data_IF_960869793906
#
_entry.id   IF_960869793906
#
_cell.length_a   1.000
_cell.length_b   1.000
_cell.length_c   1.000
_cell.angle_alpha   90.00
_cell.angle_beta   90.00
_cell.angle_gamma   90.00
#
_symmetry.space_group_name_H-M   'P 1'
#
loop_
_entity.id
_entity.type
_entity.pdbx_description
1 polymer ?
#
# COMPACT_ATOMS: atom_id res chain seq x y z
N UNK A 1 32.79 -27.77 -16.94
CA UNK A 1 31.93 -27.09 -15.62
C UNK A 1 30.84 -28.84 -16.62
N UNK A 2 30.10 -29.16 -15.41
CA UNK A 2 29.27 -30.49 -15.82
C UNK A 2 27.62 -30.22 -15.35
N UNK A 3 27.26 -30.73 -16.59
CA UNK A 3 26.07 -30.17 -16.85
C UNK A 3 24.88 -30.47 -15.54
N UNK A 4 25.52 -31.39 -14.07
CA UNK A 4 25.10 -31.30 -12.87
C UNK A 4 24.77 -29.78 -12.19
N UNK A 5 26.09 -29.32 -12.45
CA UNK A 5 26.24 -27.89 -11.49
C UNK A 5 25.37 -26.68 -12.71
N UNK A 6 25.36 -27.00 -13.86
CA UNK A 6 24.31 -26.01 -14.43
C UNK A 6 22.79 -26.20 -14.44
N UNK A 7 22.24 -27.42 -13.91
CA UNK A 7 20.69 -27.75 -13.36
C UNK A 7 20.35 -26.99 -11.83
N UNK A 8 21.70 -27.08 -11.14
CA UNK A 8 21.51 -26.82 -9.75
C UNK A 8 21.77 -25.37 -9.32
N UNK A 9 22.40 -24.49 -10.49
CA UNK A 9 22.56 -23.28 -10.64
C UNK A 9 20.75 -22.69 -11.46
N UNK A 10 20.59 -23.45 -12.24
CA UNK A 10 18.88 -22.91 -13.00
C UNK A 10 17.76 -23.18 -11.49
N UNK A 11 18.11 -24.01 -10.72
CA UNK A 11 17.03 -24.46 -10.06
C UNK A 11 17.07 -23.66 -8.70
N UNK A 12 18.44 -23.11 -8.41
CA UNK A 12 18.21 -22.05 -7.74
C UNK A 12 17.81 -20.73 -7.94
N UNK A 13 17.95 -20.35 -9.27
CA UNK A 13 17.38 -18.85 -9.93
C UNK A 13 15.79 -19.07 -9.77
N UNK A 14 15.27 -19.82 -10.37
CA UNK A 14 13.79 -20.37 -10.22
C UNK A 14 13.16 -20.15 -8.91
N UNK A 15 13.86 -20.56 -7.75
CA UNK A 15 13.17 -20.38 -6.37
C UNK A 15 13.44 -18.67 -5.93
N UNK A 16 14.26 -18.05 -6.84
CA UNK A 16 14.36 -16.65 -6.38
C UNK A 16 13.39 -16.12 -6.75
N UNK A 17 12.98 -16.10 -8.01
CA UNK A 17 11.91 -15.40 -8.67
C UNK A 17 10.29 -16.11 -8.45
N UNK A 18 9.95 -17.15 -8.13
CA UNK A 18 9.33 -17.67 -7.22
C UNK A 18 9.05 -16.70 -5.53
N UNK A 19 9.87 -16.30 -5.01
CA UNK A 19 9.80 -16.04 -3.84
C UNK A 19 9.19 -14.32 -4.00
N UNK A 20 10.41 -13.61 -5.32
CA UNK A 20 9.78 -12.24 -5.36
C UNK A 20 7.89 -12.39 -5.90
N UNK A 21 7.73 -12.99 -6.62
CA UNK A 21 6.40 -13.35 -6.76
C UNK A 21 5.42 -13.34 -5.94
N UNK A 22 5.92 -14.39 -4.92
CA UNK A 22 4.88 -14.07 -3.02
C UNK A 22 4.95 -12.61 -2.66
N UNK A 23 6.22 -12.25 -2.16
CA UNK A 23 6.20 -11.17 -1.99
C UNK A 23 5.40 -9.92 -2.68
N UNK A 24 5.68 -9.79 -3.68
CA UNK A 24 4.67 -8.74 -4.90
C UNK A 24 2.94 -8.96 -4.18
N UNK A 25 2.63 -10.26 -4.28
CA UNK A 25 1.18 -10.91 -3.67
C UNK A 25 1.37 -10.52 -2.58
N UNK A 26 1.61 -10.74 -1.28
CA UNK A 26 1.98 -10.24 0.11
C UNK A 26 1.64 -8.12 0.01
N UNK A 27 2.49 -7.71 -0.75
CA UNK A 27 2.70 -6.26 -0.30
C UNK A 27 1.74 -5.58 -1.44
N UNK A 28 0.83 -6.36 -2.27
CA UNK A 28 -0.63 -5.71 -2.27
C UNK A 28 -1.47 -5.98 -1.44
N UNK A 29 -2.27 -6.99 -1.08
CA UNK A 29 -2.60 -7.04 0.57
C UNK A 29 -2.72 -6.27 1.35
N UNK A 30 -1.36 -5.40 1.84
CA UNK A 30 -0.64 -4.37 2.46
C UNK A 30 -1.66 -3.02 1.93
N UNK A 31 -1.63 -2.70 0.48
CA UNK A 31 -2.31 -1.65 0.04
C UNK A 31 -3.76 -1.61 0.22
N UNK A 32 -4.47 -2.56 0.44
CA UNK A 32 -5.83 -2.89 1.27
C UNK A 32 -5.84 -2.11 2.74
N UNK A 33 -4.82 -2.96 3.08
CA UNK A 33 -5.31 -2.35 4.83
C UNK A 33 -5.13 -0.86 5.03
N UNK A 34 -4.46 -0.02 3.65
CA UNK A 34 -4.37 1.26 4.17
C UNK A 34 -6.02 1.92 4.10
N UNK A 35 -6.43 1.17 3.01
CA UNK A 35 -8.02 1.98 2.48
C UNK A 35 -9.01 1.97 3.66
N UNK A 36 -8.86 1.47 4.60
CA UNK A 36 -9.59 1.13 5.96
C UNK A 36 -9.84 1.83 6.60
N UNK A 37 -8.78 2.89 7.18
CA UNK A 37 -8.42 3.39 8.22
C UNK A 37 -8.78 5.00 8.41
N UNK A 38 -9.60 5.35 7.13
CA UNK A 38 -10.39 6.80 7.12
C UNK A 38 -11.72 6.65 6.70
N UNK A 39 -12.75 6.66 8.17
CA UNK A 39 -14.22 7.12 7.53
C UNK A 39 -14.76 6.16 8.96
N UNK A 40 -15.41 6.58 9.88
CA UNK A 40 -16.52 6.65 10.82
C UNK A 40 -16.91 7.71 10.68
N UNK A 41 -17.84 7.92 10.29
CA UNK A 41 -18.90 9.07 10.12
C UNK A 41 -19.91 9.17 9.95
N UNK A 42 -21.08 8.27 10.52
CA UNK A 42 -22.95 8.26 10.61
C UNK A 42 -23.61 8.57 9.84
N UNK A 43 -24.59 7.80 9.80
CA UNK A 43 -25.94 8.37 9.31
C UNK A 43 -26.62 8.70 8.86
N UNK A 44 -27.26 9.08 7.69
CA UNK A 44 -29.25 9.10 7.26
C UNK A 44 -29.68 9.41 6.00
N UNK A 45 -30.11 8.58 5.85
CA UNK A 45 -31.51 8.47 4.54
C UNK A 45 -31.54 9.64 3.43
N UNK A 46 -31.83 8.85 2.13
CA UNK A 46 -33.05 9.39 1.16
C UNK A 46 -32.17 10.60 0.41
N UNK A 47 -32.75 9.96 -1.06
CA UNK A 47 -32.82 11.08 -1.96
C UNK A 47 -32.27 11.52 -3.16
N UNK A 48 -32.77 10.87 -4.10
CA UNK A 48 -32.05 11.50 -5.90
C UNK A 48 -30.52 12.26 -6.16
N UNK A 49 -30.08 11.17 -7.35
CA UNK A 49 -30.02 12.52 -8.54
C UNK A 49 -28.63 12.67 -8.66
N UNK A 50 -27.23 11.90 -9.02
CA UNK A 50 -26.49 12.58 -9.32
C UNK A 50 -25.23 11.35 -10.04
N UNK A 51 -24.93 11.46 -11.47
CA UNK A 51 -24.14 10.69 -11.65
C UNK A 51 -22.64 10.54 -11.35
N UNK A 52 -22.25 9.45 -11.50
CA UNK A 52 -21.06 8.86 -11.20
C UNK A 52 -20.23 8.07 -12.18
N UNK A 53 -19.30 8.79 -12.79
CA UNK A 53 -17.72 8.27 -13.04
C UNK A 53 -17.07 6.92 -13.47
N UNK A 54 -17.58 6.45 -15.05
CA UNK A 54 -16.88 5.90 -15.82
C UNK A 54 -15.37 5.25 -15.54
N UNK A 55 -14.89 5.02 -15.22
CA UNK A 55 -12.96 4.65 -15.37
C UNK A 55 -12.48 4.60 -16.23
N UNK A 56 -12.24 5.51 -17.23
CA UNK A 56 -11.65 5.69 -18.19
C UNK A 56 -10.14 4.93 -18.24
N UNK A 57 -10.04 3.65 -18.77
CA UNK A 57 -8.62 3.40 -18.78
C UNK A 57 -7.60 4.13 -19.54
N UNK A 58 -6.16 4.18 -19.27
CA UNK A 58 -5.31 5.38 -20.22
C UNK A 58 -5.33 4.80 -21.28
N UNK A 59 -5.94 4.19 -22.06
CA UNK A 59 -5.81 4.38 -23.90
C UNK A 59 -6.50 4.99 -23.77
N UNK A 60 -7.88 5.73 -23.37
CA UNK A 60 -9.25 6.65 -23.62
C UNK A 60 -8.41 7.94 -23.36
N UNK A 61 -7.75 8.05 -22.67
CA UNK A 61 -6.99 9.89 -22.54
C UNK A 61 -6.12 10.28 -23.61
N UNK A 62 -5.30 8.56 -24.10
CA UNK A 62 -4.47 9.25 -25.03
C UNK A 62 -5.53 9.57 -26.56
N UNK A 63 -6.41 8.75 -26.51
CA UNK A 63 -7.43 8.92 -28.35
C UNK A 63 -8.19 10.32 -28.10
N UNK A 64 -8.85 10.48 -26.20
CA UNK A 64 -9.55 11.94 -26.34
C UNK A 64 -8.64 13.12 -26.70
N UNK A 65 -7.38 12.74 -26.09
CA UNK A 65 -6.16 14.22 -26.70
C UNK A 65 -5.96 14.62 -28.36
N UNK A 66 -6.29 13.54 -28.97
CA UNK A 66 -5.97 13.92 -30.27
C UNK A 66 -6.74 14.34 -31.20
N UNK A 67 -8.50 13.68 -30.98
CA UNK A 67 -9.64 14.41 -31.68
C UNK A 67 -10.67 14.95 -30.49
N UNK A 68 -10.65 16.17 -30.22
CA UNK A 68 -12.22 16.81 -30.16
C UNK A 68 -12.01 18.22 -30.07
N UNK A 69 -12.06 18.96 -31.15
CA UNK A 69 -12.17 20.09 -31.24
C UNK A 69 -13.43 20.10 -32.38
N UNK A 70 -14.56 20.12 -32.07
CA UNK A 70 -15.68 19.87 -33.10
C UNK A 70 -15.97 21.41 -33.28
N UNK A 71 -15.43 22.54 -33.75
CA UNK A 71 -15.67 23.95 -33.73
C UNK A 71 -14.90 24.05 -35.03
N UNK A 72 -15.48 23.92 -36.38
CA UNK A 72 -15.12 24.96 -37.87
C UNK A 72 -15.74 23.95 -38.60
N UNK A 73 -16.91 23.09 -38.80
CA UNK A 73 -17.68 23.05 -39.59
C UNK A 73 -17.81 24.50 -40.72
N UNK A 74 -17.09 25.32 -41.60
CA UNK A 74 -17.62 25.71 -42.82
C UNK A 74 -18.32 25.22 -43.72
N UNK A 75 -19.46 25.90 -43.44
CA UNK A 75 -20.63 25.41 -44.52
C UNK A 75 -19.65 25.84 -45.70
N UNK A 76 -19.97 24.76 -46.89
CA UNK A 76 -19.77 25.07 -48.05
C UNK A 76 -19.96 23.87 -48.90
N UNK A 77 -21.60 23.52 -48.92
CA UNK A 77 -22.35 23.40 -50.17
C UNK A 77 -21.64 23.43 -51.28
N UNK A 78 -21.28 22.11 -51.91
CA UNK A 78 -21.05 22.34 -53.63
C UNK A 78 -19.32 21.52 -54.20
N UNK A 79 -19.89 20.70 -54.42
CA UNK A 79 -18.54 20.06 -55.58
C UNK A 79 -17.13 19.69 -54.81
N UNK A 80 -16.73 19.19 -54.44
CA UNK A 80 -14.91 18.40 -54.86
C UNK A 80 -14.65 18.94 -55.91
N UNK A 81 -13.78 20.00 -56.27
CA UNK A 81 -13.19 20.81 -57.16
C UNK A 81 -12.35 19.57 -58.14
N UNK A 82 -12.41 19.53 -59.32
CA UNK A 82 -11.65 18.85 -60.32
C UNK A 82 -11.10 18.70 -60.58
N UNK A 83 -10.32 17.54 -60.40
CA UNK A 83 -8.98 17.12 -60.34
C UNK A 83 -8.04 17.78 -61.11
N UNK A 84 -7.28 18.40 -60.84
CA UNK A 84 -6.55 19.76 -61.83
C UNK A 84 -6.80 20.72 -62.22
N UNK A 85 -8.05 21.37 -61.42
CA UNK A 85 -8.02 22.37 -61.10
C UNK A 85 -7.24 23.55 -60.64
N UNK A 86 -7.32 24.69 -60.86
CA UNK A 86 -6.64 25.99 -60.24
C UNK A 86 -7.38 25.82 -58.29
N UNK A 87 -8.60 25.55 -58.16
CA UNK A 87 -9.21 25.91 -57.06
C UNK A 87 -9.01 24.37 -56.31
N UNK A 88 -8.43 22.97 -57.57
CA UNK A 88 -7.95 21.53 -56.46
C UNK A 88 -6.36 22.11 -56.18
N UNK A 89 -6.00 22.43 -56.98
CA UNK A 89 -4.47 22.60 -55.97
C UNK A 89 -4.34 23.57 -55.41
N UNK A 90 -5.29 24.78 -55.14
CA UNK A 90 -5.38 25.44 -53.92
C UNK A 90 -5.91 25.05 -52.62
N UNK A 91 -6.84 24.52 -52.74
CA UNK A 91 -7.34 23.50 -51.67
C UNK A 91 -6.58 22.35 -50.94
N UNK A 92 -6.05 22.01 -52.05
CA UNK A 92 -4.65 20.81 -51.70
C UNK A 92 -3.74 21.94 -50.92
N UNK A 93 -2.99 22.89 -51.73
CA UNK A 93 -1.95 23.82 -50.88
C UNK A 93 -2.48 24.04 -48.87
N UNK A 94 -3.55 24.89 -49.12
CA UNK A 94 -4.23 25.27 -48.26
C UNK A 94 -4.42 24.36 -47.00
N UNK A 95 -5.16 23.17 -47.20
CA UNK A 95 -5.30 21.88 -46.18
C UNK A 95 -3.84 21.54 -46.09
N UNK A 96 -2.84 20.78 -46.60
CA UNK A 96 -1.27 20.99 -46.24
C UNK A 96 -0.92 22.18 -45.46
N UNK A 97 -1.01 23.12 -45.18
CA UNK A 97 -0.82 23.97 -44.33
C UNK A 97 -1.29 23.64 -43.66
N UNK A 98 -2.71 24.02 -43.23
CA UNK A 98 -3.83 23.53 -41.75
C UNK A 98 -2.61 22.42 -41.48
N UNK A 99 -2.96 21.66 -41.88
CA UNK A 99 -2.47 20.00 -41.25
C UNK A 99 -0.71 20.27 -40.70
N UNK A 100 -0.47 20.87 -41.15
CA UNK A 100 1.22 21.31 -40.76
C UNK A 100 1.30 22.38 -39.38
N UNK A 101 0.16 23.06 -39.07
CA UNK A 101 -0.09 24.15 -39.15
C UNK A 101 -0.42 23.78 -37.11
N UNK A 102 -1.71 22.58 -37.44
CA UNK A 102 -2.52 22.08 -36.52
C UNK A 102 -0.91 20.99 -35.55
N UNK A 103 0.01 20.54 -36.54
CA UNK A 103 0.80 19.83 -35.95
C UNK A 103 1.46 20.39 -35.42
N UNK A 104 1.91 21.61 -35.44
CA UNK A 104 3.03 22.47 -34.76
C UNK A 104 2.64 22.89 -33.57
N UNK A 105 1.17 23.08 -33.46
CA UNK A 105 0.14 23.41 -32.27
C UNK A 105 0.16 22.63 -31.24
N UNK A 106 -0.28 21.48 -31.54
CA UNK A 106 0.07 19.99 -30.84
C UNK A 106 1.36 20.27 -30.37
N UNK A 107 2.63 20.20 -30.49
CA UNK A 107 3.92 20.09 -30.65
C UNK A 107 3.96 21.28 -29.37
N UNK A 108 4.12 22.54 -29.80
CA UNK A 108 4.23 23.36 -28.93
C UNK A 108 3.20 23.43 -27.77
N UNK A 109 2.29 23.19 -27.97
CA UNK A 109 1.51 22.86 -26.28
C UNK A 109 1.66 21.57 -25.31
N UNK A 110 2.54 20.39 -26.01
CA UNK A 110 2.74 19.45 -25.52
C UNK A 110 4.28 19.94 -25.15
N UNK A 111 5.11 20.80 -25.41
CA UNK A 111 6.55 21.33 -24.97
C UNK A 111 6.31 21.86 -23.76
N UNK A 112 5.06 22.92 -23.82
CA UNK A 112 4.99 24.17 -22.95
C UNK A 112 3.91 22.64 -21.45
N UNK A 113 3.69 22.25 -21.68
CA UNK A 113 3.16 20.96 -20.33
C UNK A 113 4.21 20.66 -20.31
N UNK A 114 4.93 20.05 -20.67
CA UNK A 114 6.48 19.74 -20.10
C UNK A 114 7.18 20.88 -19.43
N UNK A 115 6.66 22.05 -19.37
CA UNK A 115 7.58 22.96 -18.73
C UNK A 115 7.24 23.48 -17.22
N UNK A 116 5.90 23.17 -17.53
CA UNK A 116 5.21 23.27 -16.26
C UNK A 116 5.46 22.82 -15.44
N UNK A 117 5.26 21.05 -15.36
CA UNK A 117 5.59 19.97 -14.76
C UNK A 117 6.94 19.74 -14.26
N UNK A 118 8.29 20.77 -14.90
CA UNK A 118 9.54 20.36 -14.71
C UNK A 118 9.80 21.56 -14.42
N UNK A 119 10.40 21.61 -13.17
CA UNK A 119 11.56 22.89 -12.01
C UNK A 119 12.33 23.59 -12.69
N UNK A 120 11.97 24.66 -12.81
CA UNK A 120 13.42 25.44 -13.34
C UNK A 120 13.50 25.66 -14.84
N UNK A 121 12.01 25.49 -15.19
CA UNK A 121 12.15 25.51 -16.97
C UNK A 121 12.09 26.90 -17.41
N UNK A 122 13.15 27.31 -18.49
CA UNK A 122 12.90 28.97 -19.06
C UNK A 122 11.97 28.40 -20.25
N UNK A 123 11.79 29.44 -20.80
CA UNK A 123 11.23 29.81 -22.34
C UNK A 123 11.99 28.91 -23.77
N UNK A 124 13.41 28.21 -23.40
CA UNK A 124 13.55 27.79 -24.38
C UNK A 124 13.18 26.15 -24.61
N UNK A 125 12.69 26.13 -25.46
CA UNK A 125 11.99 24.78 -26.45
C UNK A 125 13.25 23.57 -25.90
N UNK A 126 14.63 24.19 -26.60
CA UNK A 126 15.60 23.07 -26.41
C UNK A 126 15.93 22.80 -24.79
N UNK A 127 16.20 23.67 -24.28
CA UNK A 127 16.58 23.81 -22.91
C UNK A 127 15.16 22.84 -21.60
N UNK A 128 14.32 23.08 -21.82
CA UNK A 128 13.17 22.32 -21.34
C UNK A 128 13.02 20.95 -21.72
N UNK A 129 13.22 20.16 -23.26
CA UNK A 129 13.71 19.15 -23.29
C UNK A 129 14.96 18.50 -22.41
N UNK A 130 16.04 19.31 -22.93
CA UNK A 130 17.08 19.02 -22.07
C UNK A 130 16.86 18.65 -20.45
N UNK A 131 16.26 19.76 -19.54
CA UNK A 131 16.10 19.87 -18.23
C UNK A 131 15.14 18.69 -17.77
N UNK A 132 14.19 18.47 -19.04
CA UNK A 132 13.23 17.58 -18.59
C UNK A 132 13.80 15.60 -18.60
N UNK A 133 14.83 15.65 -19.65
CA UNK A 133 15.48 14.46 -19.68
C UNK A 133 16.12 14.18 -17.96
N UNK A 134 17.20 15.32 -17.49
CA UNK A 134 17.46 15.48 -16.42
C UNK A 134 16.83 15.19 -15.39
N UNK A 135 15.46 16.17 -15.16
CA UNK A 135 14.62 15.50 -14.36
C UNK A 135 14.06 14.25 -14.00
N UNK A 136 13.38 13.99 -14.77
CA UNK A 136 12.94 12.09 -15.34
C UNK A 136 14.16 11.03 -14.61
N UNK A 137 15.40 11.90 -14.89
CA UNK A 137 16.89 10.72 -14.60
C UNK A 137 16.72 11.04 -12.57
N UNK A 138 16.66 12.55 -12.57
CA UNK A 138 16.68 12.58 -10.71
C UNK A 138 15.62 11.99 -9.95
N UNK A 139 14.22 11.78 -10.79
CA UNK A 139 13.47 10.89 -9.77
C UNK A 139 12.97 9.83 -9.93
N UNK A 140 14.02 9.31 -11.15
CA UNK A 140 14.20 7.59 -11.01
C UNK A 140 15.52 7.40 -9.67
N UNK A 141 16.45 8.25 -9.49
CA UNK A 141 17.12 8.14 -8.60
C UNK A 141 16.82 8.47 -7.19
N UNK A 142 15.97 9.33 -7.29
CA UNK A 142 15.38 9.51 -5.62
C UNK A 142 14.31 8.25 -5.55
N UNK A 143 13.68 8.04 -6.47
CA UNK A 143 12.85 6.77 -6.14
C UNK A 143 13.77 5.37 -5.66
N UNK A 144 14.31 5.32 -6.36
CA UNK A 144 15.65 4.07 -5.68
C UNK A 144 16.09 4.62 -4.31
N UNK A 145 16.27 5.34 -4.07
CA UNK A 145 16.86 6.36 -2.67
C UNK A 145 15.88 6.04 -1.49
N UNK A 146 14.21 6.53 -1.98
CA UNK A 146 13.48 6.06 -1.23
C UNK A 146 13.19 4.94 -1.11
N UNK A 147 13.44 4.04 -1.99
CA UNK A 147 13.09 2.33 -1.52
C UNK A 147 14.27 1.92 -0.84
N UNK A 148 15.08 2.33 -0.76
CA UNK A 148 16.23 2.08 -0.07
C UNK A 148 16.26 2.23 1.07
N UNK A 149 15.44 3.41 1.64
CA UNK A 149 15.41 4.37 2.87
C UNK A 149 14.19 3.61 3.80
N UNK A 150 13.04 3.49 2.98
CA UNK A 150 11.69 2.84 3.11
C UNK A 150 12.43 1.27 3.54
N UNK A 151 13.25 0.80 2.60
CA UNK A 151 13.65 -1.02 3.37
C UNK A 151 14.23 -0.83 4.59
N UNK A 152 15.12 0.24 4.66
CA UNK A 152 15.88 0.01 6.00
C UNK A 152 14.77 0.28 7.16
N UNK A 153 14.33 1.42 6.99
CA UNK A 153 13.56 1.76 8.34
C UNK A 153 12.45 0.73 8.44
N UNK A 154 11.83 -0.20 7.55
CA UNK A 154 11.09 -1.29 7.88
C UNK A 154 11.64 -2.22 8.44
N UNK A 155 12.87 -2.56 8.02
CA UNK A 155 14.00 -3.54 8.69
C UNK A 155 14.32 -3.21 10.23
N UNK A 156 14.47 -2.11 10.53
CA UNK A 156 15.24 -1.75 11.61
C UNK A 156 13.77 -1.76 12.30
N UNK A 157 12.23 -0.90 12.06
CA UNK A 157 11.23 -1.51 12.79
C UNK A 157 10.99 -2.94 13.09
N UNK A 158 11.00 -3.70 12.15
CA UNK A 158 10.49 -5.23 11.94
C UNK A 158 11.82 -5.56 13.15
N UNK A 159 12.70 -5.20 13.31
CA UNK A 159 13.34 -5.87 14.56
C UNK A 159 12.96 -5.13 15.72
N UNK A 160 12.96 -3.73 16.12
CA UNK A 160 13.02 -3.09 16.97
C UNK A 160 11.43 -4.21 17.77
N UNK A 161 10.81 -4.35 16.89
CA UNK A 161 8.88 -4.76 17.41
C UNK A 161 9.53 -6.12 17.94
N UNK A 162 10.03 -6.96 17.02
CA UNK A 162 10.46 -7.96 17.50
C UNK A 162 11.30 -8.49 18.91
N UNK A 163 12.10 -7.46 18.84
CA UNK A 163 12.70 -7.15 20.35
C UNK A 163 11.40 -7.08 21.30
N UNK A 164 10.99 -6.02 21.19
CA UNK A 164 9.72 -5.69 21.69
C UNK A 164 8.63 -6.70 22.50
N UNK A 165 8.68 -7.50 21.61
CA UNK A 165 7.87 -8.59 21.42
C UNK A 165 8.24 -9.96 22.79
N UNK A 166 9.43 -10.03 22.17
CA UNK A 166 10.20 -11.03 22.84
C UNK A 166 10.83 -10.66 24.27
N UNK A 167 10.77 -9.62 24.96
CA UNK A 167 10.91 -9.01 25.88
C UNK A 167 9.63 -8.73 26.66
N UNK A 168 8.45 -8.28 25.70
CA UNK A 168 7.13 -8.67 26.36
C UNK A 168 6.40 -10.19 26.89
N UNK A 169 6.80 -11.24 25.81
CA UNK A 169 6.44 -12.20 26.02
C UNK A 169 7.68 -12.82 27.27
N UNK A 170 8.89 -12.61 27.96
CA UNK A 170 9.40 -12.95 28.84
C UNK A 170 8.96 -12.45 30.46
N UNK A 171 8.58 -11.25 29.89
CA UNK A 171 7.63 -10.41 31.15
C UNK A 171 6.81 -11.23 31.97
N UNK A 172 5.75 -11.45 30.91
CA UNK A 172 4.69 -12.21 30.69
C UNK A 172 4.76 -13.68 31.65
N UNK A 173 5.64 -14.17 31.10
CA UNK A 173 6.33 -15.53 31.62
C UNK A 173 6.48 -15.50 33.20
N UNK A 174 7.32 -14.54 33.35
CA UNK A 174 7.85 -14.14 35.03
C UNK A 174 6.11 -13.65 35.95
N UNK A 175 5.87 -12.85 35.15
CA UNK A 175 4.52 -12.15 35.88
C UNK A 175 3.90 -13.63 36.38
N UNK A 176 3.54 -15.03 35.18
CA UNK A 176 2.59 -15.72 35.31
C UNK A 176 3.63 -16.77 36.86
N UNK A 177 4.83 -16.92 36.53
CA UNK A 177 5.64 -17.39 37.77
C UNK A 177 5.32 -17.27 38.90
N UNK A 178 5.08 -15.87 38.92
CA UNK A 178 5.61 -15.17 40.13
C UNK A 178 3.82 -15.10 40.63
N UNK A 179 2.74 -15.16 40.30
CA UNK A 179 1.69 -14.88 40.55
C UNK A 179 1.54 -16.86 40.83
N UNK A 180 2.03 -17.76 40.15
CA UNK A 180 2.01 -19.12 40.98
C UNK A 180 2.23 -19.44 42.15
N UNK A 181 3.67 -18.62 42.37
CA UNK A 181 4.75 -18.67 43.82
C UNK A 181 3.25 -18.28 44.85
N UNK A 182 3.22 -16.83 44.20
CA UNK A 182 2.17 -16.66 45.41
C UNK A 182 0.92 -17.35 45.94
N UNK A 183 0.22 -17.46 44.65
CA UNK A 183 -0.74 -18.48 45.52
C UNK A 183 -0.60 -19.78 46.10
N UNK A 184 0.71 -20.84 45.97
CA UNK A 184 1.16 -21.91 46.48
C UNK A 184 0.95 -20.94 48.08
N UNK A 185 1.77 -20.23 48.15
CA UNK A 185 1.98 -19.59 49.77
C UNK A 185 0.77 -19.10 50.42
N UNK A 186 -0.05 -18.57 49.41
CA UNK A 186 -1.81 -18.19 49.55
C UNK A 186 -2.73 -19.60 50.12
N UNK A 187 -2.21 -20.76 49.63
CA UNK A 187 -2.99 -21.88 49.64
C UNK A 187 -2.18 -22.51 50.96
N UNK A 188 -0.88 -22.41 51.36
CA UNK A 188 -0.38 -23.06 52.38
C UNK A 188 -0.34 -22.48 53.72
N UNK A 189 -0.10 -21.09 53.76
CA UNK A 189 -0.72 -20.00 54.52
C UNK A 189 -2.43 -20.43 55.04
N UNK A 190 -3.51 -20.66 54.36
CA UNK A 190 -4.44 -20.96 54.55
C UNK A 190 -4.96 -22.29 55.13
N UNK A 191 -4.20 -23.46 54.19
CA UNK A 191 -4.21 -24.88 55.30
C UNK A 191 -3.80 -25.15 56.24
N UNK A 192 -2.64 -23.78 56.82
CA UNK A 192 -2.03 -23.56 58.56
C UNK A 192 -3.09 -23.07 59.41
N UNK A 193 -3.99 -22.42 59.35
CA UNK A 193 -5.14 -21.63 60.00
C UNK A 193 -6.54 -22.82 60.22
N UNK A 194 -6.69 -23.91 59.39
CA UNK A 194 -7.24 -24.57 59.32
C UNK A 194 -6.97 -26.22 60.85
N UNK A 195 -6.21 -26.19 60.87
CA UNK A 195 -5.50 -26.99 61.20
C UNK A 195 -6.08 -27.01 62.73
N UNK A 196 -5.68 -25.78 63.55
CA UNK A 196 -5.86 -25.13 64.80
C UNK A 196 -7.37 -25.28 65.22
N UNK A 197 -8.17 -25.61 64.42
CA UNK A 197 -9.58 -25.74 64.73
C UNK A 197 -10.02 -26.62 65.08
N UNK A 198 -9.31 -28.32 65.05
CA UNK A 198 -9.98 -29.38 64.75
C UNK A 198 -8.95 -30.15 66.01
N UNK A 199 -8.22 -29.61 67.25
CA UNK A 199 -7.38 -30.22 68.01
C UNK A 199 -7.94 -29.79 69.40
N UNK A 200 -9.19 -29.46 69.83
CA UNK A 200 -9.54 -29.13 70.98
C UNK A 200 -11.51 -29.94 70.97
N UNK A 201 -10.81 -31.21 70.81
CA UNK A 201 -12.12 -32.52 71.65
C UNK A 201 -11.18 -33.54 72.28
N UNK A 202 -10.63 -33.09 73.18
CA UNK A 202 -11.30 -34.75 74.33
C UNK A 202 -11.34 -33.89 75.23
N UNK A 203 -12.60 -34.27 76.56
CA UNK A 203 -12.35 -35.46 77.43
C UNK A 203 -13.37 -36.46 76.86
N UNK A 204 -13.17 -37.64 77.06
CA UNK A 204 -14.12 -39.13 77.41
C UNK A 204 -14.20 -38.94 79.32
N UNK A 205 -15.57 -38.31 79.51
CA UNK A 205 -15.94 -38.68 81.05
C UNK A 205 -16.19 -40.00 81.07
N UNK A 206 -14.90 -40.49 82.21
CA UNK A 206 -14.75 -41.50 83.16
C UNK A 206 -15.65 -41.69 83.91
N UNK A 207 -17.08 -42.63 83.14
CA UNK A 207 -17.90 -43.21 84.51
C UNK A 207 -17.80 -43.56 85.52
N UNK A 208 -17.19 -43.42 86.75
CA UNK A 208 -16.65 -44.63 88.03
C UNK A 208 -17.75 -44.90 88.56
N UNK A 209 -18.14 -46.36 88.27
CA UNK A 209 -19.43 -47.13 88.65
C UNK A 209 -19.10 -47.29 89.93
N UNK A 210 -19.71 -46.67 91.14
CA UNK A 210 -19.18 -46.76 92.30
C UNK A 210 -20.52 -48.09 92.86
N UNK A 211 -19.63 -48.96 93.51
CA UNK A 211 -20.19 -50.27 93.85
C UNK A 211 -20.39 -49.64 95.38
N UNK A 212 -21.65 -49.77 96.00
CA UNK A 212 -22.25 -50.93 96.87
C UNK A 212 -21.66 -49.77 98.54
N UNK A 213 -22.39 -49.91 99.57
CA UNK A 213 -23.17 -50.73 100.85
C UNK A 213 -24.09 -49.33 100.77
N UNK A 214 -25.42 -49.62 102.04
CA UNK A 214 -25.71 -51.11 102.76
C UNK A 214 -27.07 -51.39 101.91
#
# INVERSE_FOLDING_TARGET
MTLKHLKKQNQRVEKVYRTEDSLSKEFHGLSEITRYTGMNGEDDDDDEGGGIYSVETGEEILKSTVIRREEDLHEAGGHKPMVGSEEWHRLRRSNHKEVERRRRETINESISELARIVPGCEKNKGKILERTVAYIQQLKENEANNIEKWTLEKLLTDQAISELSATNQKLKAECDRLWREVNVWKQAAASGLNNDKDEKKDDPISNVRAEKMD
#
